data_IF_104706157817
#
_entry.id   IF_104706157817
#
_cell.length_a   1.000
_cell.length_b   1.000
_cell.length_c   1.000
_cell.angle_alpha   90.00
_cell.angle_beta   90.00
_cell.angle_gamma   90.00
#
_symmetry.space_group_name_H-M   'P 1'
#
loop_
_entity.id
_entity.type
_entity.pdbx_description
1 polymer ?
#
# COMPACT_ATOMS: atom_id res chain seq x y z
N UNK A 1 -9.46 -85.68 -17.38
CA UNK A 1 -9.10 -84.34 -18.18
C UNK A 1 -9.49 -83.82 -17.00
N UNK A 2 -8.18 -83.04 -16.76
CA UNK A 2 -7.69 -81.99 -15.94
C UNK A 2 -8.14 -80.07 -16.20
N UNK A 3 -8.90 -79.66 -15.65
CA UNK A 3 -9.30 -78.38 -15.44
C UNK A 3 -8.36 -77.81 -15.16
N UNK A 4 -6.96 -77.03 -16.22
CA UNK A 4 -6.04 -75.70 -15.31
C UNK A 4 -7.12 -74.69 -14.80
N UNK A 5 -7.19 -74.31 -13.16
CA UNK A 5 -7.68 -73.40 -13.19
C UNK A 5 -6.42 -72.05 -13.42
N UNK A 6 -7.16 -70.94 -14.11
CA UNK A 6 -5.80 -70.26 -14.33
C UNK A 6 -6.04 -69.06 -13.21
N UNK A 7 -4.74 -68.74 -12.32
CA UNK A 7 -5.08 -67.63 -11.47
C UNK A 7 -5.31 -66.22 -11.78
N UNK A 8 -6.61 -65.48 -11.20
CA UNK A 8 -6.69 -64.10 -11.49
C UNK A 8 -5.43 -63.55 -11.08
N UNK A 9 -5.30 -62.76 -11.11
CA UNK A 9 -4.21 -61.26 -11.02
C UNK A 9 -5.43 -60.63 -10.48
N UNK A 10 -5.57 -60.96 -9.21
CA UNK A 10 -6.43 -59.45 -8.90
C UNK A 10 -5.24 -58.62 -8.62
N UNK A 11 -5.40 -56.85 -9.69
CA UNK A 11 -4.74 -56.00 -9.54
C UNK A 11 -5.35 -55.22 -8.72
N UNK A 12 -4.86 -55.12 -7.63
CA UNK A 12 -4.99 -54.06 -6.52
C UNK A 12 -5.09 -52.68 -7.19
N UNK A 13 -6.19 -52.35 -7.30
CA UNK A 13 -6.14 -50.94 -7.85
C UNK A 13 -5.44 -50.07 -6.78
N UNK A 14 -4.29 -49.20 -6.78
CA UNK A 14 -3.64 -48.93 -6.21
C UNK A 14 -4.42 -47.60 -5.56
N UNK A 15 -4.86 -47.41 -4.45
CA UNK A 15 -5.89 -46.34 -3.82
C UNK A 15 -4.85 -45.24 -3.46
N UNK A 16 -3.68 -45.40 -3.98
CA UNK A 16 -2.52 -44.00 -3.84
C UNK A 16 -2.95 -42.87 -5.10
N UNK A 17 -4.04 -43.12 -6.23
CA UNK A 17 -4.06 -42.23 -7.00
C UNK A 17 -5.24 -41.44 -6.76
N UNK A 18 -5.90 -41.70 -5.26
CA UNK A 18 -6.91 -41.15 -5.12
C UNK A 18 -6.17 -40.10 -4.34
N UNK A 19 -5.68 -40.52 -3.68
CA UNK A 19 -5.01 -39.40 -2.11
C UNK A 19 -4.01 -38.01 -3.43
N UNK A 20 -3.64 -38.67 -4.16
CA UNK A 20 -2.84 -37.43 -5.18
C UNK A 20 -3.50 -36.51 -5.63
N UNK A 21 -4.94 -36.82 -6.49
CA UNK A 21 -5.91 -35.88 -6.77
C UNK A 21 -6.45 -35.10 -5.46
N UNK A 22 -7.24 -36.02 -4.94
CA UNK A 22 -7.47 -34.92 -3.72
C UNK A 22 -6.41 -33.77 -2.73
N UNK A 23 -5.39 -34.09 -3.39
CA UNK A 23 -4.09 -33.64 -2.59
C UNK A 23 -4.15 -31.68 -3.54
N UNK A 24 -4.19 -32.72 -5.06
CA UNK A 24 -3.38 -31.23 -6.29
C UNK A 24 -5.25 -30.64 -5.83
N UNK A 25 -6.61 -31.52 -5.66
CA UNK A 25 -7.72 -30.56 -5.99
C UNK A 25 -7.45 -29.70 -4.42
N UNK A 26 -7.04 -29.49 -3.26
CA UNK A 26 -6.50 -28.53 -2.48
C UNK A 26 -5.52 -27.68 -2.37
N UNK A 27 -4.74 -28.16 -3.07
CA UNK A 27 -3.59 -27.00 -3.64
C UNK A 27 -4.21 -25.94 -4.41
N UNK A 28 -5.08 -26.71 -5.41
CA UNK A 28 -5.29 -25.41 -6.56
C UNK A 28 -6.21 -25.20 -6.04
N UNK A 29 -7.67 -25.14 -4.94
CA UNK A 29 -8.84 -24.52 -4.80
C UNK A 29 -8.76 -23.56 -3.43
N UNK A 30 -7.60 -24.50 -2.09
CA UNK A 30 -7.68 -23.43 -1.48
C UNK A 30 -6.07 -23.06 -1.35
N UNK A 31 -5.10 -23.34 -1.59
CA UNK A 31 -3.36 -22.51 -1.61
C UNK A 31 -3.37 -21.89 -2.01
N UNK A 32 -3.95 -21.88 -3.34
CA UNK A 32 -3.24 -21.03 -4.56
C UNK A 32 -4.04 -19.74 -4.25
N UNK A 33 -5.34 -19.86 -4.24
CA UNK A 33 -6.08 -18.15 -3.70
C UNK A 33 -5.75 -17.61 -2.43
N UNK A 34 -5.05 -18.61 -1.34
CA UNK A 34 -4.90 -17.83 -0.02
C UNK A 34 -3.56 -17.51 -0.50
N UNK A 35 -2.61 -17.90 -1.21
CA UNK A 35 -1.33 -17.04 -1.54
C UNK A 35 -1.65 -16.07 -2.34
N UNK A 36 -2.36 -16.38 -3.28
CA UNK A 36 -2.62 -14.39 -4.02
C UNK A 36 -3.02 -13.49 -2.93
N UNK A 37 -4.32 -13.98 -2.02
CA UNK A 37 -4.46 -12.64 -1.11
C UNK A 37 -3.19 -12.49 -0.23
N UNK A 38 -2.28 -13.22 0.59
CA UNK A 38 -1.27 -13.04 0.86
C UNK A 38 -0.21 -11.81 0.05
N UNK A 39 -0.01 -12.60 -1.15
CA UNK A 39 0.86 -11.05 -2.43
C UNK A 39 -0.20 -10.03 -2.19
N UNK A 40 -1.09 -9.92 -2.38
CA UNK A 40 -1.59 -8.83 -2.67
C UNK A 40 -2.11 -7.95 -1.12
N UNK A 41 -1.97 -8.33 -0.19
CA UNK A 41 -1.88 -7.79 0.98
C UNK A 41 -0.73 -7.28 1.76
N UNK A 42 0.04 -8.28 1.17
CA UNK A 42 2.06 -7.65 1.71
C UNK A 42 2.10 -6.38 0.57
N UNK A 43 1.59 -6.34 -0.70
CA UNK A 43 1.71 -5.15 -1.54
C UNK A 43 0.86 -3.91 -0.64
N UNK A 44 -0.08 -4.34 -0.77
CA UNK A 44 -1.05 -2.88 -0.14
C UNK A 44 -0.27 -2.10 0.87
N UNK A 45 0.06 -3.38 1.47
CA UNK A 45 0.83 -2.58 2.74
C UNK A 45 2.30 -1.97 2.94
N UNK A 46 2.81 -2.18 1.65
CA UNK A 46 4.24 -1.86 1.56
C UNK A 46 3.94 -0.94 0.79
N UNK A 47 2.71 -0.30 0.15
CA UNK A 47 2.52 0.71 -0.50
C UNK A 47 2.21 1.91 0.39
N UNK A 48 1.36 1.56 1.45
CA UNK A 48 0.64 2.17 2.56
C UNK A 48 2.00 2.73 3.32
N UNK A 49 2.95 1.51 3.40
CA UNK A 49 4.41 1.88 4.37
C UNK A 49 5.34 3.25 3.46
N UNK A 50 4.90 3.05 2.05
CA UNK A 50 5.77 3.68 1.45
C UNK A 50 4.96 5.45 0.85
N UNK A 51 4.17 5.46 0.79
CA UNK A 51 3.04 6.67 0.92
C UNK A 51 3.14 7.32 2.40
N UNK A 52 2.76 6.49 3.36
CA UNK A 52 2.93 7.12 4.73
C UNK A 52 4.36 7.74 5.09
N UNK A 53 5.67 7.00 4.47
CA UNK A 53 6.85 7.90 4.74
C UNK A 53 6.64 8.83 3.98
N UNK A 54 6.25 9.27 2.78
CA UNK A 54 6.68 10.41 1.69
C UNK A 54 5.35 11.31 2.17
N UNK A 55 4.74 10.63 2.26
CA UNK A 55 3.64 12.15 3.28
C UNK A 55 4.23 12.88 4.77
N UNK A 56 4.95 11.47 5.52
CA UNK A 56 5.15 12.54 6.73
C UNK A 56 6.34 13.25 6.21
N UNK A 57 7.43 12.92 5.20
CA UNK A 57 8.74 13.50 4.77
C UNK A 57 7.91 15.15 4.03
N UNK A 58 6.85 15.00 3.53
CA UNK A 58 6.62 15.94 2.70
C UNK A 58 5.99 17.11 3.67
N UNK A 59 5.13 16.42 4.63
CA UNK A 59 4.22 17.52 5.88
C UNK A 59 5.72 17.80 6.60
N UNK A 60 6.66 17.40 7.06
CA UNK A 60 7.73 17.80 7.94
C UNK A 60 8.43 19.00 6.83
N UNK A 61 8.89 19.20 6.14
CA UNK A 61 8.89 19.54 4.96
C UNK A 61 8.51 21.30 4.57
N UNK A 62 7.59 20.67 4.66
CA UNK A 62 6.55 21.87 4.19
C UNK A 62 6.23 22.85 5.79
N UNK A 63 6.29 21.99 7.03
CA UNK A 63 6.27 23.02 8.55
C UNK A 63 7.49 23.09 8.45
N UNK A 64 8.69 23.32 7.93
CA UNK A 64 9.93 24.09 7.86
C UNK A 64 9.63 25.07 6.75
N UNK A 65 8.89 25.04 6.03
CA UNK A 65 8.89 26.06 4.40
C UNK A 65 7.39 27.04 5.22
N UNK A 66 6.90 26.89 5.93
CA UNK A 66 5.83 27.36 6.35
C UNK A 66 6.17 28.48 7.39
N UNK A 67 7.03 28.12 8.07
CA UNK A 67 7.36 29.44 9.29
C UNK A 67 8.08 31.02 8.76
N UNK A 68 6.89 31.62 9.20
CA UNK A 68 6.89 32.79 8.63
C UNK A 68 7.69 33.46 9.58
N UNK A 69 9.31 33.43 9.18
CA UNK A 69 10.44 34.08 9.98
C UNK A 69 10.23 35.48 10.44
N UNK A 70 9.96 36.56 9.50
CA UNK A 70 9.65 37.88 9.90
C UNK A 70 8.37 37.94 11.10
N UNK A 71 7.54 37.65 10.54
CA UNK A 71 6.46 37.52 12.15
C UNK A 71 6.43 36.95 13.36
N UNK A 72 8.11 35.67 13.69
CA UNK A 72 8.30 35.13 14.38
C UNK A 72 9.27 36.27 15.49
N UNK A 73 10.01 36.92 14.27
CA UNK A 73 11.09 38.02 15.11
C UNK A 73 10.28 39.21 15.52
N UNK A 74 9.52 39.80 15.18
CA UNK A 74 8.89 40.62 15.93
C UNK A 74 7.71 40.21 16.86
N UNK A 75 7.00 39.28 16.88
CA UNK A 75 5.97 38.67 17.64
C UNK A 75 6.15 37.76 18.60
N UNK A 76 7.46 37.08 18.50
CA UNK A 76 7.48 35.38 18.92
C UNK A 76 7.05 34.82 19.20
N UNK A 77 5.37 35.12 17.80
CA UNK A 77 4.23 33.61 17.40
C UNK A 77 4.98 33.44 16.08
N UNK A 78 4.69 31.62 15.75
CA UNK A 78 5.09 31.03 14.66
C UNK A 78 3.40 30.96 14.22
N UNK A 79 3.57 31.40 12.88
CA UNK A 79 2.28 31.53 11.88
C UNK A 79 2.47 30.95 10.68
N UNK A 80 1.59 30.40 10.17
CA UNK A 80 1.55 29.91 8.75
C UNK A 80 2.01 31.04 7.68
N UNK A 81 2.94 30.85 7.02
CA UNK A 81 3.15 32.06 5.67
C UNK A 81 2.56 31.52 4.48
N UNK A 82 3.09 31.84 3.34
CA UNK A 82 2.75 31.92 1.75
C UNK A 82 2.08 30.42 1.77
N UNK A 83 1.07 29.97 1.34
CA UNK A 83 0.21 28.70 0.80
C UNK A 83 1.04 28.01 -0.18
N UNK A 84 1.08 28.84 -1.35
CA UNK A 84 1.48 28.18 -2.68
C UNK A 84 2.85 27.79 -2.42
N UNK A 85 3.82 28.64 -1.77
CA UNK A 85 5.70 28.09 -1.75
C UNK A 85 5.26 27.01 -0.77
N UNK A 86 4.53 26.86 0.40
CA UNK A 86 4.65 25.48 1.34
C UNK A 86 3.69 24.39 0.55
N UNK A 87 2.62 24.21 -0.08
CA UNK A 87 2.15 23.00 -0.97
C UNK A 87 3.50 22.74 -2.26
N UNK A 88 3.80 23.81 -2.83
CA UNK A 88 5.31 23.72 -3.99
C UNK A 88 6.61 22.59 -3.40
N UNK A 89 6.86 22.89 -1.85
CA UNK A 89 7.47 22.56 -1.27
C UNK A 89 7.00 20.80 -0.79
N UNK A 90 5.80 20.82 -0.39
CA UNK A 90 5.34 19.46 -0.52
C UNK A 90 5.57 18.77 -1.41
N UNK A 91 4.88 18.86 -2.48
CA UNK A 91 4.75 18.14 -3.38
C UNK A 91 6.02 17.71 -4.29
N UNK A 92 7.07 18.86 -4.08
CA UNK A 92 8.74 18.11 -4.51
C UNK A 92 9.24 17.64 -3.72
N UNK A 93 8.70 17.17 -2.61
CA UNK A 93 9.52 16.25 -1.59
C UNK A 93 8.95 15.14 -1.66
N UNK A 94 7.68 14.83 -1.82
CA UNK A 94 6.48 13.79 -1.98
C UNK A 94 6.70 13.23 -2.80
N UNK A 95 6.58 13.85 -4.43
CA UNK A 95 7.41 13.34 -5.89
C UNK A 95 8.53 13.08 -5.21
N UNK A 96 9.90 13.62 -4.89
CA UNK A 96 11.16 13.01 -4.74
C UNK A 96 11.34 11.88 -3.73
N UNK A 97 10.58 11.85 -2.50
CA UNK A 97 10.91 10.58 -1.58
C UNK A 97 9.91 9.22 -2.34
N UNK A 98 8.95 9.50 -3.16
CA UNK A 98 8.52 8.34 -3.87
C UNK A 98 9.17 8.09 -5.11
N UNK A 99 9.85 9.13 -5.68
CA UNK A 99 11.10 9.07 -6.74
C UNK A 99 10.84 7.71 -7.23
N UNK A 100 11.68 7.11 -7.35
CA UNK A 100 12.12 5.61 -8.18
C UNK A 100 11.61 4.44 -7.74
N UNK A 101 10.72 4.73 -6.81
CA UNK A 101 10.11 3.31 -6.42
C UNK A 101 8.62 3.45 -6.94
N UNK A 102 8.02 4.60 -7.92
CA UNK A 102 6.88 4.57 -8.33
C UNK A 102 7.00 3.92 -10.02
N UNK A 103 7.52 3.22 -10.01
CA UNK A 103 7.68 2.22 -11.53
C UNK A 103 6.80 1.20 -11.46
N UNK A 104 5.78 1.29 -10.03
CA UNK A 104 4.61 0.34 -9.57
C UNK A 104 4.36 1.19 -10.74
N UNK A 105 2.74 0.36 -10.32
CA UNK A 105 1.34 1.28 -11.73
C UNK A 105 0.24 1.34 -10.68
N UNK A 106 0.84 2.88 -9.78
CA UNK A 106 -0.34 3.60 -8.78
C UNK A 106 0.11 5.17 -9.42
N UNK A 107 -0.67 5.62 -9.50
CA UNK A 107 -0.83 7.37 -9.18
C UNK A 107 -0.68 8.03 -7.94
N UNK A 108 -0.06 8.39 -7.23
CA UNK A 108 0.05 8.71 -6.01
C UNK A 108 -0.35 10.58 -6.30
N UNK A 109 -1.66 10.85 -4.91
CA UNK A 109 -1.30 12.25 -4.99
C UNK A 109 -1.59 12.37 -3.47
N UNK A 110 -0.96 13.67 -3.65
CA UNK A 110 -0.83 14.66 -2.30
C UNK A 110 -1.83 16.19 -2.06
N UNK A 111 -2.50 15.64 -1.30
CA UNK A 111 -3.69 16.89 -0.70
C UNK A 111 -2.48 17.70 0.97
N UNK A 112 -2.22 18.79 0.34
CA UNK A 112 -1.69 19.98 1.81
C UNK A 112 -2.76 20.94 1.87
N UNK A 113 -2.86 20.68 3.65
CA UNK A 113 -4.29 21.58 3.58
C UNK A 113 -3.56 22.45 4.93
N UNK A 114 -3.50 23.70 4.85
CA UNK A 114 -3.10 24.57 5.94
C UNK A 114 -4.29 24.93 6.78
N UNK A 115 -4.16 24.55 8.23
CA UNK A 115 -4.57 25.40 9.31
C UNK A 115 -4.12 25.80 10.09
N UNK A 116 -4.83 27.19 9.81
CA UNK A 116 -4.09 28.32 10.10
C UNK A 116 -4.74 28.19 11.34
N UNK A 117 -5.63 28.09 11.94
CA UNK A 117 -6.63 28.32 13.50
C UNK A 117 -5.15 27.59 14.54
N UNK A 118 -4.81 25.94 14.19
CA UNK A 118 -4.15 25.03 14.74
C UNK A 118 -2.52 25.80 15.01
N UNK A 119 -2.00 26.34 13.61
CA UNK A 119 -0.79 26.10 13.39
C UNK A 119 -0.05 25.25 12.53
N UNK A 120 -0.87 24.20 11.91
CA UNK A 120 -0.66 22.67 11.57
C UNK A 120 -1.16 22.81 10.33
N UNK A 121 -0.03 21.54 9.40
CA UNK A 121 -0.05 21.17 8.75
C UNK A 121 -0.62 19.75 8.17
N UNK A 122 -1.74 19.43 7.45
CA UNK A 122 -2.59 18.42 7.30
C UNK A 122 -2.01 18.09 6.21
N UNK A 123 -0.91 16.87 6.00
CA UNK A 123 -1.12 15.93 4.14
C UNK A 123 -1.65 14.57 4.34
N UNK A 124 -2.50 14.52 3.03
CA UNK A 124 -3.25 13.62 2.74
C UNK A 124 -2.68 13.08 1.94
N UNK A 125 -2.11 11.61 1.66
CA UNK A 125 -1.78 10.98 -0.03
C UNK A 125 -2.78 9.65 0.09
N UNK A 126 -2.89 9.65 -0.97
CA UNK A 126 -3.84 8.68 -1.59
C UNK A 126 -3.27 7.90 -2.96
N UNK A 127 -3.74 6.95 -3.19
CA UNK A 127 -3.26 5.97 -4.12
C UNK A 127 -4.18 4.67 -4.51
N UNK A 128 -4.09 4.63 -6.40
CA UNK A 128 -5.09 3.55 -6.42
C UNK A 128 -3.93 2.19 -6.92
N UNK A 129 -3.89 1.62 -6.25
CA UNK A 129 -3.72 0.02 -6.69
C UNK A 129 -4.19 -1.19 -6.83
N UNK A 130 -3.42 -1.48 -8.18
CA UNK A 130 -4.53 -2.72 -8.79
C UNK A 130 -4.10 -4.38 -7.85
N UNK A 131 -5.37 -4.60 -7.75
CA UNK A 131 -5.10 -5.99 -7.04
C UNK A 131 -5.11 -7.07 -7.96
N UNK A 132 -4.27 -8.02 -7.43
CA UNK A 132 -3.64 -9.15 -9.17
C UNK A 132 -5.23 -10.00 -8.52
N UNK A 133 -5.50 -10.53 -7.69
CA UNK A 133 -6.70 -11.61 -7.32
C UNK A 133 -7.63 -10.52 -7.69
N UNK A 134 -8.45 -10.47 -8.78
CA UNK A 134 -9.78 -10.35 -9.06
C UNK A 134 -11.23 -11.20 -8.89
N UNK A 135 -11.09 -11.27 -7.42
CA UNK A 135 -12.55 -12.56 -7.17
C UNK A 135 -14.02 -11.23 -7.16
N UNK A 136 -15.01 -12.44 -7.82
CA UNK A 136 -16.23 -12.03 -8.20
C UNK A 136 -16.70 -10.82 -6.96
N UNK A 137 -16.71 -10.11 -7.43
CA UNK A 137 -17.20 -8.65 -6.15
C UNK A 137 -16.23 -7.98 -5.47
N UNK A 138 -15.02 -8.08 -5.85
CA UNK A 138 -13.84 -7.11 -5.33
C UNK A 138 -13.40 -6.28 -6.25
N UNK A 139 -13.49 -4.80 -5.43
CA UNK A 139 -13.16 -3.82 -6.84
C UNK A 139 -11.73 -4.29 -7.17
N UNK A 140 -11.50 -3.75 -8.83
CA UNK A 140 -10.40 -4.45 -9.20
C UNK A 140 -9.25 -3.17 -8.58
N UNK A 141 -9.41 -2.62 -8.08
CA UNK A 141 -8.41 -1.14 -7.51
C UNK A 141 -9.12 -0.77 -5.66
N UNK A 142 -7.66 -1.31 -5.32
CA UNK A 142 -8.25 -0.41 -4.03
C UNK A 142 -7.64 0.76 -3.76
N UNK A 143 -7.99 2.09 -2.92
CA UNK A 143 -7.89 2.97 -2.71
C UNK A 143 -6.89 3.36 -1.06
N UNK A 144 -5.49 3.35 -1.20
CA UNK A 144 -5.09 3.39 0.20
C UNK A 144 -4.82 4.31 0.56
N UNK A 145 -4.69 5.09 1.63
CA UNK A 145 -4.56 6.60 1.84
C UNK A 145 -3.69 6.59 3.15
N UNK A 146 -2.96 7.36 3.54
CA UNK A 146 -2.05 7.86 4.60
C UNK A 146 -1.82 9.35 4.81
N UNK A 147 -2.29 9.56 6.49
CA UNK A 147 -2.36 10.73 7.02
C UNK A 147 -1.53 11.30 7.63
N UNK A 148 -1.12 12.55 7.77
CA UNK A 148 -0.10 12.69 8.47
C UNK A 148 -0.18 14.43 9.21
N UNK A 149 -0.14 14.78 10.50
CA UNK A 149 -0.49 16.47 10.61
C UNK A 149 0.95 16.27 11.40
N UNK A 150 1.71 17.98 11.14
CA UNK A 150 2.78 18.20 11.64
C UNK A 150 2.26 19.56 12.17
N UNK A 151 2.88 20.04 12.84
CA UNK A 151 2.61 21.83 13.90
C UNK A 151 4.03 22.14 12.82
N UNK A 152 3.57 23.84 12.63
CA UNK A 152 4.57 24.30 12.19
C UNK A 152 6.06 24.61 12.82
N UNK A 153 7.53 24.71 12.46
CA UNK A 153 8.30 24.52 13.18
C UNK A 153 9.28 25.61 12.41
N UNK A 154 10.18 26.35 13.68
CA UNK A 154 11.19 27.49 13.00
C UNK A 154 12.67 26.22 13.59
N UNK A 155 13.53 26.55 12.86
CA UNK A 155 15.08 26.31 12.78
C UNK A 155 15.71 27.73 13.58
#
# INVERSE_FOLDING_TARGET
MTRLRSPQVRIKRSEQGSSMAWTAIFLATVLMPLMLFVIDGSRLLYVRGRLQTAADAACEDAAWAAGDRPNYIDTGETRLGNNWYVVGVAQNTFTRTLGESTRMAFTPLLSVTLDYANNQILCSATARVPVIFNAVGVAPQVNVQANTITAVRFR
#
